data_IF_215987044940
#
_entry.id   IF_215987044940
#
_cell.length_a   1.000
_cell.length_b   1.000
_cell.length_c   1.000
_cell.angle_alpha   90.00
_cell.angle_beta   90.00
_cell.angle_gamma   90.00
#
_symmetry.space_group_name_H-M   'P 1'
#
loop_
_entity.id
_entity.type
_entity.pdbx_description
1 polymer ?
#
# COMPACT_ATOMS: atom_id res chain seq x y z
N UNK A 1 17.75 20.08 -17.52
CA UNK A 1 18.11 20.39 -16.34
C UNK A 1 19.11 21.25 -16.30
N UNK A 2 19.17 22.47 -15.99
CA UNK A 2 20.32 22.96 -16.25
C UNK A 2 21.54 22.67 -15.43
N UNK A 3 22.85 22.67 -15.65
CA UNK A 3 23.99 22.21 -15.34
C UNK A 3 24.35 22.44 -13.69
N UNK A 4 24.32 24.04 -13.64
CA UNK A 4 24.11 24.54 -12.43
C UNK A 4 23.01 24.13 -11.36
N UNK A 5 21.87 23.79 -11.47
CA UNK A 5 20.78 22.86 -10.77
C UNK A 5 20.93 21.56 -10.45
N UNK A 6 21.63 21.41 -11.54
CA UNK A 6 21.79 19.58 -11.29
C UNK A 6 23.20 19.26 -10.02
N UNK A 7 24.24 20.02 -9.72
CA UNK A 7 25.44 20.86 -9.05
C UNK A 7 24.63 21.38 -7.83
N UNK A 8 23.84 22.52 -7.84
CA UNK A 8 23.20 22.80 -6.10
C UNK A 8 22.16 21.55 -5.66
N UNK A 9 21.40 21.25 -6.16
CA UNK A 9 20.79 19.95 -5.65
C UNK A 9 21.62 18.73 -5.44
N UNK A 10 23.17 18.38 -5.79
CA UNK A 10 24.12 17.77 -5.29
C UNK A 10 24.38 18.22 -4.02
N UNK A 11 24.78 19.40 -4.13
CA UNK A 11 25.56 20.42 -3.13
C UNK A 11 24.82 20.09 -1.67
N UNK A 12 23.21 20.30 -1.93
CA UNK A 12 22.48 20.63 -0.62
C UNK A 12 22.39 18.93 -0.08
N UNK A 13 21.89 17.53 -1.22
CA UNK A 13 21.71 16.53 -0.88
C UNK A 13 22.82 16.05 0.05
N UNK A 14 24.32 16.44 -0.39
CA UNK A 14 25.35 15.97 0.20
C UNK A 14 25.61 16.61 1.68
N UNK A 15 25.18 17.56 2.09
CA UNK A 15 25.20 18.37 2.86
C UNK A 15 24.51 17.88 4.28
N UNK A 16 23.26 17.59 3.51
CA UNK A 16 22.01 17.14 4.35
C UNK A 16 22.08 15.20 4.99
N UNK A 17 22.77 14.79 4.20
CA UNK A 17 23.45 13.47 4.06
C UNK A 17 24.81 13.12 5.69
N UNK A 18 25.81 14.20 5.65
CA UNK A 18 26.89 14.69 6.04
C UNK A 18 25.74 15.05 7.67
N UNK A 19 25.09 16.25 7.66
CA UNK A 19 24.54 16.65 9.16
C UNK A 19 23.74 15.37 9.57
N UNK A 20 22.56 14.44 8.87
CA UNK A 20 21.54 13.63 9.25
C UNK A 20 22.47 12.65 10.20
N UNK A 21 22.01 12.64 11.46
CA UNK A 21 22.66 11.54 12.61
C UNK A 21 22.06 10.35 11.97
N UNK A 22 20.83 10.19 11.94
CA UNK A 22 19.77 9.25 11.17
C UNK A 22 19.04 9.57 9.93
N UNK A 23 18.71 8.35 9.22
CA UNK A 23 18.22 8.85 7.98
C UNK A 23 16.32 8.35 8.16
N UNK A 24 15.31 9.09 7.48
CA UNK A 24 14.09 9.20 7.95
C UNK A 24 13.37 7.65 7.43
N UNK A 25 13.41 6.56 8.14
CA UNK A 25 13.35 5.68 8.26
C UNK A 25 11.60 5.18 8.43
N UNK A 26 11.11 4.55 7.21
CA UNK A 26 9.18 3.77 7.74
C UNK A 26 9.51 2.33 7.86
N UNK A 27 9.31 1.23 8.77
CA UNK A 27 9.27 -0.34 8.71
C UNK A 27 10.49 -0.55 8.24
N UNK A 28 11.74 -0.14 8.80
CA UNK A 28 13.06 -0.37 8.34
C UNK A 28 13.99 0.01 7.24
N UNK A 29 12.67 0.63 6.16
CA UNK A 29 13.52 1.15 5.24
C UNK A 29 13.21 1.86 5.14
N UNK A 30 14.86 3.45 4.57
CA UNK A 30 14.76 4.49 4.18
C UNK A 30 14.03 5.08 3.53
N UNK A 31 13.52 6.43 3.43
CA UNK A 31 12.16 6.97 2.70
C UNK A 31 12.58 8.06 1.76
N UNK A 32 12.94 7.77 0.64
CA UNK A 32 13.59 8.52 -0.35
C UNK A 32 12.44 10.04 -0.64
N UNK A 33 11.43 10.02 -0.74
CA UNK A 33 10.73 11.33 -0.47
C UNK A 33 10.93 12.10 0.64
N UNK A 34 10.99 11.50 1.87
CA UNK A 34 11.33 12.51 3.19
C UNK A 34 12.76 13.07 3.17
N UNK A 35 13.76 12.13 2.47
CA UNK A 35 15.17 12.83 1.94
C UNK A 35 15.45 13.67 1.31
N UNK A 36 14.75 13.75 0.10
CA UNK A 36 14.34 14.48 -0.41
C UNK A 36 13.56 15.86 -0.34
N UNK A 37 12.19 15.77 0.62
CA UNK A 37 11.72 16.73 1.90
C UNK A 37 12.79 17.33 2.10
N UNK A 38 13.59 16.97 3.37
CA UNK A 38 14.34 17.36 4.31
C UNK A 38 15.73 18.02 3.80
N UNK A 39 16.06 17.71 2.39
CA UNK A 39 17.49 18.09 1.46
C UNK A 39 16.87 18.81 1.28
N UNK A 40 15.43 19.62 0.79
CA UNK A 40 15.16 20.54 0.00
C UNK A 40 15.34 20.23 -1.18
N UNK A 41 15.25 19.07 -1.86
CA UNK A 41 15.21 18.97 -3.24
C UNK A 41 14.06 18.08 -3.79
N UNK A 42 13.62 18.21 -5.32
CA UNK A 42 12.77 17.41 -5.80
C UNK A 42 13.20 15.77 -5.98
N UNK A 43 12.67 14.91 -5.72
CA UNK A 43 12.44 13.73 -5.40
C UNK A 43 13.07 12.89 -6.36
N UNK A 44 12.74 13.79 -8.26
CA UNK A 44 13.07 13.44 -9.46
C UNK A 44 14.44 13.03 -9.80
N UNK A 45 15.12 14.11 -8.93
CA UNK A 45 16.35 14.08 -9.32
C UNK A 45 17.50 13.24 -8.19
N UNK A 46 17.10 12.78 -7.44
CA UNK A 46 17.17 11.41 -6.51
C UNK A 46 17.18 9.76 -7.48
N UNK A 47 16.49 9.84 -8.45
CA UNK A 47 15.97 8.88 -9.32
C UNK A 47 16.60 9.63 -10.62
N UNK A 48 16.88 10.49 -11.06
CA UNK A 48 17.06 10.66 -12.41
C UNK A 48 18.65 11.36 -12.55
N UNK A 49 19.21 11.62 -11.75
CA UNK A 49 20.55 12.11 -11.50
C UNK A 49 21.36 10.95 -10.87
N UNK A 50 22.35 10.28 -11.69
CA UNK A 50 22.99 8.93 -11.10
C UNK A 50 23.89 9.31 -10.39
N UNK A 51 24.48 10.54 -9.92
CA UNK A 51 25.61 11.54 -9.07
C UNK A 51 24.56 11.58 -7.57
N UNK A 52 23.71 11.84 -7.66
CA UNK A 52 22.30 11.93 -6.42
C UNK A 52 22.14 10.02 -6.22
N UNK A 53 22.24 9.29 -6.68
CA UNK A 53 21.64 8.20 -6.47
C UNK A 53 23.01 7.24 -5.55
N UNK A 54 24.05 7.73 -6.23
CA UNK A 54 25.86 7.27 -5.75
C UNK A 54 25.91 7.64 -4.37
N UNK A 55 25.52 9.15 -4.17
CA UNK A 55 25.57 9.91 -2.83
C UNK A 55 25.13 8.83 -1.74
N UNK A 56 23.83 8.45 -2.41
CA UNK A 56 22.44 8.14 -1.16
C UNK A 56 23.06 6.84 -1.12
N UNK A 57 23.10 5.86 -2.06
CA UNK A 57 23.81 4.48 -1.78
C UNK A 57 25.06 4.47 -0.71
N UNK A 58 26.06 5.59 -1.14
CA UNK A 58 27.16 5.55 -0.28
C UNK A 58 26.95 5.59 1.47
N UNK A 59 25.68 6.88 1.51
CA UNK A 59 25.67 7.26 2.66
C UNK A 59 24.98 6.30 3.32
N UNK A 60 23.56 5.42 2.90
CA UNK A 60 23.23 4.51 3.71
C UNK A 60 24.17 3.16 3.93
N UNK A 61 25.11 2.88 2.96
CA UNK A 61 26.44 1.51 3.17
C UNK A 61 27.04 2.46 4.45
N UNK A 62 27.57 3.54 4.52
CA UNK A 62 28.35 4.46 5.83
C UNK A 62 27.54 3.75 6.72
N UNK A 63 26.21 4.41 7.42
CA UNK A 63 25.16 4.51 7.90
C UNK A 63 24.38 2.96 8.77
N UNK A 64 25.18 1.59 7.65
CA UNK A 64 24.52 0.80 8.16
C UNK A 64 22.78 0.29 7.79
N UNK A 65 21.84 1.55 7.33
CA UNK A 65 20.87 1.52 6.97
C UNK A 65 20.52 0.41 5.57
N UNK A 66 20.42 -0.97 5.87
CA UNK A 66 19.19 -1.50 4.37
C UNK A 66 19.15 -0.64 3.33
N UNK A 67 19.39 -0.65 2.20
CA UNK A 67 20.01 0.16 1.16
C UNK A 67 18.12 0.69 0.35
N UNK A 68 18.25 1.46 -0.51
CA UNK A 68 17.01 1.72 -1.56
C UNK A 68 17.04 0.69 -1.76
N UNK A 69 15.45 0.07 -2.04
CA UNK A 69 15.08 -0.80 -3.22
C UNK A 69 14.44 0.15 -4.00
N UNK A 70 15.16 0.49 -4.95
CA UNK A 70 14.93 1.25 -6.62
C UNK A 70 13.71 0.37 -6.78
N UNK A 71 12.26 1.03 -6.86
CA UNK A 71 10.91 0.27 -7.22
C UNK A 71 11.52 0.19 -9.07
N UNK A 72 11.96 -0.50 -9.50
CA UNK A 72 11.98 -0.92 -11.16
C UNK A 72 10.17 -1.29 -11.20
N UNK A 73 9.60 -0.40 -11.71
CA UNK A 73 8.56 -0.30 -12.86
C UNK A 73 8.46 -1.53 -13.33
N UNK A 74 8.47 -2.59 -13.06
CA UNK A 74 7.87 -3.88 -13.97
C UNK A 74 7.59 -5.23 -13.63
N UNK A 75 7.84 -5.63 -12.22
CA UNK A 75 7.32 -6.87 -11.76
C UNK A 75 6.08 -6.36 -10.71
N UNK A 76 5.02 -7.13 -10.66
CA UNK A 76 4.06 -6.92 -9.53
C UNK A 76 4.79 -7.82 -8.36
N UNK A 77 5.30 -7.04 -7.28
CA UNK A 77 5.56 -8.33 -5.93
C UNK A 77 4.49 -9.51 -5.62
N UNK A 78 5.32 -10.26 -5.85
CA UNK A 78 4.75 -11.35 -5.33
C UNK A 78 3.82 -11.58 -3.69
N UNK A 79 4.11 -10.59 -3.22
CA UNK A 79 2.98 -10.04 -2.39
C UNK A 79 1.97 -9.74 -2.73
N UNK A 80 1.73 -9.10 -3.97
CA UNK A 80 0.72 -8.40 -4.44
C UNK A 80 0.39 -9.52 -5.00
N UNK A 81 0.94 -10.64 -5.67
CA UNK A 81 0.48 -11.24 -6.65
C UNK A 81 -0.46 -12.05 -5.42
N UNK A 82 -0.24 -12.14 -3.99
CA UNK A 82 -0.53 -12.81 -3.15
C UNK A 82 -1.77 -12.45 -2.57
N UNK A 83 -1.43 -10.99 -2.60
CA UNK A 83 -2.85 -10.13 -2.25
C UNK A 83 -3.68 -10.40 -2.72
N UNK A 84 -3.66 -10.26 -4.01
CA UNK A 84 -4.74 -10.10 -5.08
C UNK A 84 -5.34 -11.47 -5.22
N UNK A 85 -4.77 -12.50 -5.30
CA UNK A 85 -5.18 -13.91 -5.31
C UNK A 85 -6.19 -13.77 -3.75
N UNK A 86 -5.79 -13.12 -2.58
CA UNK A 86 -6.42 -13.51 -1.58
C UNK A 86 -7.83 -12.43 -1.55
N UNK A 87 -7.81 -11.42 -2.06
CA UNK A 87 -8.68 -10.62 -2.35
C UNK A 87 -9.82 -11.37 -3.20
N UNK A 88 -9.68 -11.80 -4.31
CA UNK A 88 -10.61 -12.58 -5.04
C UNK A 88 -11.11 -13.87 -4.25
N UNK A 89 -10.26 -14.71 -3.32
CA UNK A 89 -11.12 -15.70 -2.34
C UNK A 89 -12.10 -15.40 -1.40
N UNK A 90 -11.70 -13.92 -0.74
CA UNK A 90 -12.76 -13.14 0.01
C UNK A 90 -14.02 -12.98 -0.69
N UNK A 91 -13.64 -12.30 -1.81
CA UNK A 91 -14.91 -11.91 -2.86
C UNK A 91 -15.90 -13.21 -3.01
N UNK A 92 -15.29 -13.93 -3.60
CA UNK A 92 -15.73 -15.19 -3.85
C UNK A 92 -16.92 -15.80 -2.33
N UNK A 93 -15.65 -15.91 -1.57
CA UNK A 93 -16.55 -16.09 -0.45
C UNK A 93 -17.38 -15.65 0.52
N UNK A 94 -17.79 -13.92 -0.05
CA UNK A 94 -18.48 -13.07 0.66
C UNK A 94 -19.65 -12.87 -0.63
N UNK A 95 -19.89 -13.29 -1.64
CA UNK A 95 -20.63 -13.80 -2.50
C UNK A 95 -21.51 -14.74 -2.53
N UNK A 96 -20.78 -16.02 -1.76
CA UNK A 96 -21.66 -17.50 -1.67
C UNK A 96 -22.19 -16.56 -0.11
N UNK A 97 -21.35 -16.73 1.13
CA UNK A 97 -22.30 -15.85 2.38
C UNK A 97 -23.40 -14.89 1.80
N UNK A 98 -23.18 -14.26 1.29
CA UNK A 98 -24.50 -13.01 0.67
C UNK A 98 -25.60 -14.07 0.27
N UNK A 99 -25.82 -14.71 -0.21
CA UNK A 99 -26.32 -15.50 -1.32
C UNK A 99 -27.15 -16.20 -0.15
N UNK A 100 -26.82 -17.43 0.99
CA UNK A 100 -27.05 -18.09 1.63
C UNK A 100 -27.69 -17.11 2.56
N UNK A 101 -27.09 -16.20 3.32
CA UNK A 101 -28.01 -15.26 3.99
C UNK A 101 -29.53 -14.19 3.25
N UNK A 102 -29.34 -14.43 1.85
CA UNK A 102 -30.57 -13.63 1.57
C UNK A 102 -31.74 -14.98 2.05
N UNK A 103 -31.12 -15.96 1.33
CA UNK A 103 -31.82 -17.61 1.13
C UNK A 103 -32.45 -17.79 2.55
N UNK A 104 -32.17 -17.60 3.91
CA UNK A 104 -32.29 -17.77 4.89
C UNK A 104 -33.23 -17.00 5.83
N UNK A 105 -32.82 -15.41 5.20
CA UNK A 105 -34.03 -14.49 5.64
C UNK A 105 -35.02 -14.71 4.73
N UNK A 106 -35.02 -15.15 3.58
CA UNK A 106 -36.77 -15.71 2.42
C UNK A 106 -36.93 -16.65 3.40
N UNK A 107 -36.47 -17.60 4.02
CA UNK A 107 -37.22 -18.78 5.01
C UNK A 107 -37.94 -18.43 6.21
N UNK A 108 -37.19 -17.41 6.83
CA UNK A 108 -37.09 -17.07 8.01
C UNK A 108 -38.71 -16.00 7.60
N UNK A 109 -39.11 -15.29 6.69
CA UNK A 109 -39.78 -14.54 6.14
C UNK A 109 -41.09 -15.46 6.45
N UNK A 110 -40.77 -16.31 5.64
CA UNK A 110 -42.21 -17.44 5.39
C UNK A 110 -42.53 -18.21 6.08
N UNK A 111 -41.82 -18.57 7.10
CA UNK A 111 -42.01 -19.28 8.62
C UNK A 111 -42.98 -18.48 9.44
N UNK A 112 -42.39 -16.85 9.26
CA UNK A 112 -42.67 -15.99 10.21
C UNK A 112 -44.33 -15.86 9.55
N UNK A 113 -44.40 -15.52 8.46
CA UNK A 113 -45.75 -15.94 7.65
C UNK A 113 -47.07 -16.49 8.06
N UNK A 114 -46.81 -17.72 7.79
CA UNK A 114 -46.78 -18.74 8.02
C UNK A 114 -47.67 -18.90 9.58
N UNK A 115 -46.63 -19.08 10.78
CA UNK A 115 -47.18 -18.83 12.05
C UNK A 115 -47.87 -17.71 12.57
N UNK A 116 -47.93 -16.60 12.23
CA UNK A 116 -49.04 -15.59 12.22
C UNK A 116 -50.37 -15.88 11.88
N UNK A 117 -50.24 -16.90 10.59
CA UNK A 117 -51.53 -17.18 9.60
C UNK A 117 -52.14 -17.80 10.85
N UNK A 118 -51.33 -19.06 11.35
CA UNK A 118 -51.96 -20.24 12.38
C UNK A 118 -52.92 -19.41 13.16
N UNK A 119 -51.77 -18.18 13.86
CA UNK A 119 -52.16 -17.62 15.17
C UNK A 119 -53.03 -16.73 14.77
N UNK A 120 -53.26 -16.23 14.05
CA UNK A 120 -54.98 -15.25 13.30
C UNK A 120 -55.93 -16.50 13.02
N UNK A 121 -56.05 -17.75 12.59
CA UNK A 121 -56.97 -18.96 12.76
C UNK A 121 -57.15 -19.02 11.33
N UNK A 122 -56.39 -18.76 10.19
CA UNK A 122 -56.32 -18.30 8.65
C UNK A 122 -55.71 -19.28 8.35
N UNK A 123 -56.49 -20.30 7.23
CA UNK A 123 -56.40 -21.30 6.18
C UNK A 123 -54.43 -21.02 6.24
N UNK A 124 -53.66 -21.53 6.00
CA UNK A 124 -51.99 -21.43 4.91
C UNK A 124 -52.48 -22.04 3.53
N UNK A 125 -52.76 -21.75 2.32
CA UNK A 125 -52.53 -22.05 1.12
C UNK A 125 -50.93 -21.96 0.80
N UNK A 126 -50.82 -23.04 0.66
CA UNK A 126 -49.48 -23.39 -0.39
C UNK A 126 -49.08 -22.41 -1.25
#
# INVERSE_FOLDING_TARGET
MSKAKADDNIARLSAYLSEAGALPARGGKVSVTAIAKAAGIDRQVLYRNPRAKALLEDALRKKRLEGIEIQSVGERSENEKALERRVRRLEARNAVLASENMDLRARIRSLKHIEQMITMGKRVIP
#
